data_IF_601893895904
#
_entry.id   IF_601893895904
#
_cell.length_a   1.000
_cell.length_b   1.000
_cell.length_c   1.000
_cell.angle_alpha   90.00
_cell.angle_beta   90.00
_cell.angle_gamma   90.00
#
_symmetry.space_group_name_H-M   'P 1'
#
loop_
_entity.id
_entity.type
_entity.pdbx_description
1 polymer ?
#
# COMPACT_ATOMS: atom_id res chain seq x y z
N UNK A 1 -13.35 15.09 -26.00
CA UNK A 1 -12.31 16.02 -25.72
C UNK A 1 -11.32 15.72 -24.42
N UNK A 2 -10.47 15.48 -25.08
CA UNK A 2 -8.96 15.33 -24.10
C UNK A 2 -8.66 15.97 -23.18
N UNK A 3 -8.82 15.24 -22.02
CA UNK A 3 -8.75 16.01 -20.52
C UNK A 3 -7.15 16.16 -20.56
N UNK A 4 -7.33 17.34 -19.89
CA UNK A 4 -5.63 17.43 -19.54
C UNK A 4 -5.49 16.67 -18.36
N UNK A 5 -4.02 15.79 -18.32
CA UNK A 5 -3.72 15.18 -17.51
C UNK A 5 -3.91 15.75 -16.17
N UNK A 6 -4.04 15.50 -14.89
CA UNK A 6 -3.92 15.67 -13.52
C UNK A 6 -3.28 14.75 -12.82
N UNK A 7 -1.67 14.78 -12.87
CA UNK A 7 -0.77 14.40 -12.20
C UNK A 7 -1.21 14.29 -10.93
N UNK A 8 -1.58 15.22 -10.43
CA UNK A 8 -1.18 15.57 -8.77
C UNK A 8 -2.32 14.50 -8.46
N UNK A 9 -3.66 14.93 -9.10
CA UNK A 9 -5.01 14.18 -8.48
C UNK A 9 -4.86 12.99 -8.65
N UNK A 10 -4.18 11.80 -9.50
CA UNK A 10 -4.16 10.74 -9.74
C UNK A 10 -3.39 9.79 -8.93
N UNK A 11 -2.62 10.68 -8.06
CA UNK A 11 -1.24 10.09 -7.42
C UNK A 11 -1.93 10.27 -5.96
N UNK A 12 -2.58 11.68 -5.86
CA UNK A 12 -3.30 11.54 -4.47
C UNK A 12 -4.43 10.87 -4.04
N UNK A 13 -5.31 10.74 -4.93
CA UNK A 13 -6.29 9.85 -4.94
C UNK A 13 -6.40 8.15 -4.84
N UNK A 14 -5.11 8.18 -5.32
CA UNK A 14 -5.04 6.47 -5.76
C UNK A 14 -4.26 6.32 -4.62
N UNK A 15 -2.96 7.25 -3.78
CA UNK A 15 -2.52 6.75 -2.76
C UNK A 15 -3.14 6.51 -1.45
N UNK A 16 -4.23 7.70 -1.61
CA UNK A 16 -4.78 7.99 -0.40
C UNK A 16 -6.09 7.05 -0.14
N UNK A 17 -6.19 6.26 -1.35
CA UNK A 17 -7.89 5.33 -1.42
C UNK A 17 -6.90 3.86 -1.07
N UNK A 18 -5.90 3.89 -1.67
CA UNK A 18 -5.13 2.67 -1.80
C UNK A 18 -4.26 2.45 0.00
N UNK A 19 -4.17 2.95 0.85
CA UNK A 19 -3.32 3.78 1.95
C UNK A 19 -4.97 3.46 3.24
N UNK A 20 -5.99 4.19 2.97
CA UNK A 20 -7.13 3.73 3.77
C UNK A 20 -7.62 2.43 3.76
N UNK A 21 -7.80 1.88 2.76
CA UNK A 21 -8.14 0.52 2.19
C UNK A 21 -7.54 -0.88 2.75
N UNK A 22 -6.09 -0.17 2.73
CA UNK A 22 -5.09 -1.09 2.84
C UNK A 22 -4.51 -1.52 4.44
N UNK A 23 -4.77 0.09 5.54
CA UNK A 23 -5.06 -0.08 6.75
C UNK A 23 -5.96 -0.47 7.85
N UNK A 24 -7.47 -0.26 6.76
CA UNK A 24 -8.40 -0.41 6.98
C UNK A 24 -8.45 -2.23 6.85
N UNK A 25 -7.91 -2.50 6.38
CA UNK A 25 -7.74 -4.35 6.15
C UNK A 25 -6.77 -4.61 7.62
N UNK A 26 -5.70 -3.87 7.82
CA UNK A 26 -4.97 -4.56 8.64
C UNK A 26 -5.38 -4.18 10.14
N UNK A 27 -5.86 -2.75 10.17
CA UNK A 27 -6.87 -2.98 10.85
C UNK A 27 -7.98 -4.40 11.35
N UNK A 28 -8.91 -4.96 10.79
CA UNK A 28 -9.77 -5.42 10.61
C UNK A 28 -9.49 -6.81 11.08
N UNK A 29 -8.41 -7.19 9.97
CA UNK A 29 -7.74 -8.61 9.99
C UNK A 29 -6.58 -9.36 11.21
N UNK A 30 -5.64 -7.78 11.61
CA UNK A 30 -5.11 -8.33 12.79
C UNK A 30 -5.68 -7.86 14.10
N UNK A 31 -7.11 -7.04 13.88
CA UNK A 31 -8.07 -7.08 15.13
C UNK A 31 -8.59 -8.09 15.34
N UNK A 32 -9.31 -8.78 14.56
CA UNK A 32 -9.65 -10.21 14.99
C UNK A 32 -8.93 -11.25 15.24
N UNK A 33 -7.47 -10.84 15.35
CA UNK A 33 -6.17 -11.72 16.38
C UNK A 33 -6.54 -11.08 17.66
N UNK A 34 -6.83 -9.66 18.49
CA UNK A 34 -6.97 -9.08 19.04
C UNK A 34 -5.46 -8.13 19.65
N UNK A 35 -4.85 -8.05 18.48
CA UNK A 35 -4.26 -6.68 17.92
C UNK A 35 -4.98 -5.34 18.20
N UNK A 36 -4.04 -4.04 18.76
CA UNK A 36 -5.04 -2.86 18.18
C UNK A 36 -4.39 -2.52 17.04
N UNK A 37 -5.29 -1.22 16.91
CA UNK A 37 -4.48 -0.36 15.77
C UNK A 37 -3.61 0.53 15.54
N UNK A 38 -3.62 1.05 17.64
CA UNK A 38 -2.19 1.42 17.86
C UNK A 38 -0.85 0.48 18.06
N UNK A 39 -1.38 -0.82 18.10
CA UNK A 39 -0.24 -1.85 18.36
C UNK A 39 0.49 -1.65 16.77
N UNK A 40 -0.79 -1.81 15.92
CA UNK A 40 -0.46 -2.39 14.27
C UNK A 40 0.14 -1.34 13.83
N UNK A 41 -0.16 -0.06 14.31
CA UNK A 41 0.72 1.60 13.46
C UNK A 41 2.18 1.08 14.57
N UNK A 42 2.33 0.82 15.40
CA UNK A 42 3.52 0.86 15.64
C UNK A 42 4.69 -0.54 15.19
N UNK A 43 3.81 -1.48 14.51
CA UNK A 43 3.99 -2.56 13.88
C UNK A 43 4.80 -2.03 12.84
N UNK A 44 4.15 -0.68 12.20
CA UNK A 44 4.77 -0.44 10.72
C UNK A 44 6.19 0.33 11.08
N UNK A 45 5.95 1.39 12.49
CA UNK A 45 7.12 2.30 12.81
C UNK A 45 9.04 1.75 13.05
N UNK A 46 8.37 -0.07 13.66
CA UNK A 46 9.21 -1.15 13.27
C UNK A 46 10.67 -1.00 12.77
N UNK A 47 10.11 -0.71 11.48
CA UNK A 47 10.43 -0.34 10.38
C UNK A 47 11.49 0.38 10.37
N UNK A 48 11.19 1.25 10.94
CA UNK A 48 12.46 2.19 10.94
C UNK A 48 13.42 2.28 13.02
N UNK A 49 12.35 2.43 13.60
CA UNK A 49 13.28 1.92 14.58
C UNK A 49 12.93 1.05 15.74
N UNK A 50 12.97 -0.10 14.59
CA UNK A 50 13.27 -1.64 15.16
C UNK A 50 12.88 -2.01 16.66
N UNK A 51 13.14 -2.48 17.63
CA UNK A 51 12.41 -3.04 18.71
C UNK A 51 11.76 -1.71 19.58
N UNK A 52 12.73 -0.68 19.31
CA UNK A 52 12.13 0.31 20.40
C UNK A 52 10.79 1.07 20.46
N UNK A 53 10.19 0.73 18.81
CA UNK A 53 9.32 1.00 18.61
C UNK A 53 7.85 1.28 19.29
N UNK A 54 8.12 -0.04 20.01
CA UNK A 54 6.91 -0.38 20.98
C UNK A 54 6.75 0.52 22.22
N UNK A 55 8.31 1.33 22.82
CA UNK A 55 8.94 2.02 23.87
C UNK A 55 8.14 3.54 22.98
N UNK A 56 8.30 3.71 21.83
CA UNK A 56 7.98 5.31 21.55
C UNK A 56 6.67 5.65 21.43
N UNK A 57 5.96 4.84 22.01
CA UNK A 57 4.28 5.36 22.37
C UNK A 57 3.52 5.60 20.51
N UNK A 58 2.84 6.96 21.37
CA UNK A 58 1.92 7.21 20.11
C UNK A 58 3.00 8.21 18.70
N UNK A 59 4.06 8.47 19.10
CA UNK A 59 5.29 8.75 18.36
C UNK A 59 5.75 7.69 17.16
N UNK A 60 5.73 7.00 18.00
CA UNK A 60 5.81 5.50 17.23
C UNK A 60 4.71 5.41 15.64
N UNK A 61 3.13 5.25 16.17
CA UNK A 61 2.16 5.07 16.14
C UNK A 61 1.83 6.45 15.39
N UNK A 62 1.91 7.38 14.71
CA UNK A 62 1.99 8.33 14.12
C UNK A 62 3.00 8.81 13.02
N UNK A 63 4.25 7.82 13.24
CA UNK A 63 5.36 7.97 12.26
C UNK A 63 5.28 6.32 11.23
N UNK A 64 4.64 5.68 11.64
CA UNK A 64 4.50 4.29 11.24
C UNK A 64 2.84 4.43 9.95
N UNK A 65 2.11 5.29 10.29
CA UNK A 65 1.01 5.98 9.74
C UNK A 65 1.42 6.26 8.68
N UNK A 66 2.38 7.64 8.89
CA UNK A 66 3.45 8.06 7.70
C UNK A 66 3.75 7.70 6.76
N UNK A 67 4.49 6.83 7.56
CA UNK A 67 5.09 5.97 6.26
C UNK A 67 4.30 4.79 5.23
N UNK A 68 3.09 4.53 6.22
CA UNK A 68 2.18 3.58 5.75
C UNK A 68 1.65 4.54 4.09
N UNK A 69 1.50 5.51 4.74
CA UNK A 69 0.67 6.51 3.84
C UNK A 69 1.73 7.07 2.45
N UNK A 70 3.02 6.97 2.67
CA UNK A 70 4.12 7.68 1.93
C UNK A 70 4.58 6.49 0.98
N UNK A 71 4.40 5.13 1.46
CA UNK A 71 4.61 3.88 0.86
C UNK A 71 3.52 3.77 -0.79
N UNK A 72 2.17 4.30 0.23
CA UNK A 72 1.26 4.32 -1.13
C UNK A 72 1.39 5.50 -2.03
N UNK A 73 1.49 6.51 -1.67
CA UNK A 73 1.52 7.63 -2.50
C UNK A 73 2.82 7.24 -3.24
N UNK A 74 3.84 6.66 -2.87
CA UNK A 74 5.03 6.14 -4.08
C UNK A 74 4.54 5.07 -4.33
N UNK A 75 3.97 3.64 -4.31
CA UNK A 75 3.17 3.00 -5.48
C UNK A 75 2.08 3.59 -6.15
N UNK A 76 1.89 4.78 -5.49
CA UNK A 76 0.71 5.50 -6.80
C UNK A 76 1.79 6.54 -7.83
N UNK A 77 2.44 6.87 -7.49
CA UNK A 77 3.69 7.38 -8.47
C UNK A 77 4.35 6.50 -9.15
N UNK A 78 4.61 5.44 -8.61
CA UNK A 78 5.48 4.29 -9.60
C UNK A 78 4.49 3.96 -10.80
N UNK A 79 3.07 3.46 -10.47
CA UNK A 79 2.41 3.47 -11.31
C UNK A 79 1.62 3.97 -12.47
N UNK A 80 1.55 5.86 -12.06
CA UNK A 80 1.40 6.85 -12.78
C UNK A 80 2.52 7.06 -14.01
N UNK A 81 3.62 6.98 -13.38
CA UNK A 81 5.03 7.37 -14.17
C UNK A 81 5.39 5.71 -15.21
N UNK A 82 4.60 4.92 -14.60
CA UNK A 82 4.63 3.65 -15.31
C UNK A 82 3.57 3.82 -16.70
N UNK A 83 2.84 4.09 -16.47
CA UNK A 83 1.43 4.73 -17.04
C UNK A 83 1.51 5.97 -18.64
N UNK A 84 2.39 6.73 -18.27
CA UNK A 84 3.05 7.71 -19.10
C UNK A 84 3.69 6.67 -19.77
N UNK A 85 4.41 5.38 -20.48
CA UNK A 85 4.77 4.70 -21.07
C UNK A 85 4.45 3.58 -21.20
N UNK A 86 3.44 2.90 -20.88
CA UNK A 86 3.26 2.20 -21.24
C UNK A 86 1.14 2.54 -21.23
N UNK A 87 0.63 2.58 -22.01
CA UNK A 87 -0.75 2.50 -22.05
C UNK A 87 -1.72 1.89 -21.85
N UNK A 88 -1.05 0.52 -21.58
CA UNK A 88 -2.06 -0.39 -21.57
C UNK A 88 -2.45 -0.66 -20.01
N UNK A 89 -1.19 0.17 -19.22
CA UNK A 89 -1.43 0.24 -17.71
C UNK A 89 -3.68 1.49 -17.21
N UNK A 90 -3.47 2.43 -18.43
CA UNK A 90 -4.68 2.85 -18.89
C UNK A 90 -6.22 2.69 -19.11
N UNK A 91 -5.48 1.55 -20.59
CA UNK A 91 -6.95 0.97 -21.25
C UNK A 91 -7.03 0.04 -20.28
N UNK A 92 -6.43 -1.06 -19.65
CA UNK A 92 -7.01 -2.05 -18.81
C UNK A 92 -6.28 -2.27 -17.34
N UNK A 93 -7.19 -0.86 -16.76
CA UNK A 93 -6.85 -0.45 -15.34
C UNK A 93 -6.99 -1.72 -14.35
N UNK A 94 -8.19 -2.08 -14.65
CA UNK A 94 -8.63 -3.68 -13.86
C UNK A 94 -7.60 -4.60 -13.65
N UNK A 95 -7.39 -5.25 -14.66
CA UNK A 95 -5.95 -6.71 -15.12
C UNK A 95 -4.63 -5.82 -14.63
N UNK A 96 -4.47 -4.77 -15.10
CA UNK A 96 -2.77 -4.15 -14.25
C UNK A 96 -3.52 -3.53 -13.05
N UNK A 97 -4.08 -2.93 -12.50
CA UNK A 97 -4.36 -3.00 -11.31
C UNK A 97 -3.85 -4.34 -10.19
N UNK A 98 -5.07 -5.49 -10.77
CA UNK A 98 -4.42 -6.67 -10.20
C UNK A 98 -3.02 -7.12 -9.66
N UNK A 99 -2.42 -7.31 -11.08
CA UNK A 99 -1.17 -7.35 -11.30
C UNK A 99 -0.09 -6.87 -10.62
N UNK A 100 -0.96 -5.15 -10.71
CA UNK A 100 0.35 -4.02 -9.74
C UNK A 100 0.03 -4.55 -8.42
N UNK A 101 -1.04 -4.51 -7.77
CA UNK A 101 -1.43 -4.79 -6.42
C UNK A 101 -0.74 -6.12 -5.50
N UNK A 102 -0.58 -6.82 -7.03
CA UNK A 102 -0.13 -8.34 -6.70
C UNK A 102 1.40 -8.07 -6.39
N UNK A 103 2.18 -7.47 -7.76
CA UNK A 103 3.90 -6.94 -7.51
C UNK A 103 3.81 -5.58 -6.36
N UNK A 104 3.11 -5.18 -5.74
CA UNK A 104 3.60 -3.91 -4.47
C UNK A 104 3.37 -5.04 -3.71
N UNK A 105 2.74 -6.09 -3.12
CA UNK A 105 2.52 -6.98 -1.65
C UNK A 105 3.99 -7.94 -2.32
N UNK A 106 4.33 -8.19 -3.23
CA UNK A 106 5.68 -9.36 -3.46
C UNK A 106 6.66 -8.76 -3.06
N UNK A 107 6.93 -7.02 -3.45
CA UNK A 107 8.19 -6.76 -3.35
C UNK A 107 7.96 -5.69 -1.41
N UNK A 108 6.94 -5.55 -1.04
CA UNK A 108 6.67 -5.13 0.14
C UNK A 108 7.10 -6.60 1.14
N UNK A 109 6.63 -7.77 1.41
CA UNK A 109 7.19 -9.18 1.24
C UNK A 109 8.45 -9.23 0.98
N UNK A 110 9.55 -9.72 0.25
CA UNK A 110 10.30 -10.10 0.18
C UNK A 110 11.76 -8.63 -0.03
N UNK A 111 11.59 -7.80 -0.36
CA UNK A 111 12.29 -6.55 -0.26
C UNK A 111 11.68 -5.44 1.07
N UNK A 112 11.05 -5.24 0.94
CA UNK A 112 10.70 -4.25 2.41
C UNK A 112 10.97 -4.95 3.50
N UNK A 113 10.16 -5.84 3.75
CA UNK A 113 10.03 -6.40 5.10
C UNK A 113 11.24 -6.80 5.65
N UNK A 114 12.04 -8.05 4.85
CA UNK A 114 13.72 -8.27 5.83
C UNK A 114 14.41 -7.11 5.75
N UNK A 115 14.45 -6.32 4.85
CA UNK A 115 15.19 -5.26 4.90
C UNK A 115 14.96 -4.22 6.72
N UNK A 116 13.23 -4.42 6.68
CA UNK A 116 12.90 -3.18 7.57
C UNK A 116 13.18 -4.00 8.93
N UNK A 117 12.56 -5.37 8.50
CA UNK A 117 12.59 -5.75 10.64
C UNK A 117 13.40 -7.06 10.50
N UNK A 118 13.69 -7.97 9.19
CA UNK A 118 14.57 -9.23 9.20
C UNK A 118 13.39 -10.16 8.69
N UNK A 119 13.70 -11.10 8.69
CA UNK A 119 12.84 -12.60 7.82
C UNK A 119 11.43 -12.30 8.79
N UNK A 120 10.45 -12.20 7.60
CA UNK A 120 8.90 -12.19 8.15
C UNK A 120 8.87 -13.79 8.50
N UNK A 121 8.35 -14.07 10.08
CA UNK A 121 6.95 -14.85 9.99
C UNK A 121 6.35 -15.35 8.82
N UNK A 122 6.42 -16.49 8.57
CA UNK A 122 5.41 -17.83 7.64
C UNK A 122 4.04 -17.38 8.81
N UNK A 123 3.04 -16.87 8.39
CA UNK A 123 1.63 -17.04 8.65
C UNK A 123 0.80 -17.22 7.59
N UNK A 124 0.36 -18.56 7.16
CA UNK A 124 -0.74 -18.74 6.16
C UNK A 124 -1.71 -17.92 5.96
N UNK A 125 -2.26 -16.46 7.02
CA UNK A 125 -2.66 -15.59 6.85
C UNK A 125 -2.72 -14.72 6.22
N UNK A 126 -1.42 -14.72 6.62
CA UNK A 126 -0.65 -13.82 5.30
C UNK A 126 -0.64 -13.91 3.84
N UNK A 127 -0.45 -15.28 3.60
CA UNK A 127 -0.67 -15.64 2.06
C UNK A 127 -1.49 -15.71 1.75
N UNK A 128 -2.97 -15.88 2.27
CA UNK A 128 -4.48 -15.72 1.72
C UNK A 128 -4.78 -14.37 1.78
N UNK A 129 -4.56 -13.45 3.00
CA UNK A 129 -4.91 -12.06 2.61
C UNK A 129 -4.15 -10.95 1.98
N UNK A 130 -2.79 -11.41 2.11
CA UNK A 130 -2.17 -10.17 1.08
C UNK A 130 -2.11 -10.87 -0.53
N UNK A 131 -1.90 -11.67 -1.12
CA UNK A 131 -2.50 -11.91 -2.76
C UNK A 131 -3.83 -11.53 -2.97
N UNK A 132 -4.95 -11.57 -1.89
CA UNK A 132 -6.02 -11.31 -2.64
C UNK A 132 -6.37 -9.75 -2.19
N UNK A 133 -5.93 -9.40 -0.70
CA UNK A 133 -6.15 -8.09 -0.43
C UNK A 133 -5.49 -6.91 -1.38
N UNK A 134 -4.03 -6.76 -1.64
CA UNK A 134 -3.50 -6.25 -2.30
C UNK A 134 -4.06 -6.08 -4.00
N UNK A 135 -4.35 -7.03 -4.64
CA UNK A 135 -4.90 -6.47 -5.32
C UNK A 135 -5.70 -5.68 -5.70
N UNK A 136 -7.30 -5.73 -4.87
CA UNK A 136 -8.56 -5.22 -4.99
C UNK A 136 -7.94 -4.04 -4.01
N UNK A 137 -7.13 -3.77 -3.09
CA UNK A 137 -7.53 -2.66 -1.96
C UNK A 137 -6.26 -1.47 -2.35
N UNK A 138 -5.02 -2.29 -3.22
CA UNK A 138 -3.77 -1.19 -3.24
C UNK A 138 -3.97 -1.24 -4.60
N UNK A 139 -4.08 -2.31 -5.50
CA UNK A 139 -3.89 -1.84 -7.06
C UNK A 139 -5.09 -1.20 -7.97
N UNK A 140 -5.77 -2.11 -7.61
CA UNK A 140 -7.24 -1.50 -8.11
C UNK A 140 -7.49 -0.12 -8.09
N UNK A 141 -8.13 1.17 -6.73
CA UNK A 141 -7.67 2.17 -6.60
C UNK A 141 -7.06 2.72 -7.06
N UNK A 142 -5.73 2.35 -7.04
CA UNK A 142 -4.42 3.58 -7.77
C UNK A 142 -4.37 3.07 -9.59
N UNK A 143 -5.25 1.54 -9.86
CA UNK A 143 -5.01 1.70 -10.94
C UNK A 143 -6.45 2.88 -11.92
N UNK A 144 -7.35 2.69 -10.93
CA UNK A 144 -8.72 3.55 -11.62
C UNK A 144 -8.34 4.94 -11.09
N UNK A 145 -7.77 5.61 -10.22
CA UNK A 145 -7.67 6.40 -9.97
C UNK A 145 -6.59 7.42 -11.42
N UNK A 146 -5.33 6.85 -11.54
CA UNK A 146 -4.46 6.79 -12.89
C UNK A 146 -5.40 7.20 -13.95
N UNK A 147 -6.32 6.43 -14.45
CA UNK A 147 -7.11 6.20 -15.62
C UNK A 147 -8.24 7.30 -15.26
N UNK A 148 -8.51 7.34 -14.34
CA UNK A 148 -9.81 8.45 -14.26
C UNK A 148 -9.15 10.14 -14.37
N UNK A 149 -7.73 10.37 -14.12
CA UNK A 149 -7.38 11.88 -13.91
C UNK A 149 -6.18 11.57 -14.67
N UNK A 150 -5.86 10.48 -15.59
CA UNK A 150 -4.79 10.81 -17.02
C UNK A 150 -5.17 10.65 -18.31
N UNK A 151 -6.49 9.70 -18.37
CA UNK A 151 -6.89 9.74 -19.94
C UNK A 151 -7.61 11.28 -20.03
#
# INVERSE_FOLDING_TARGET
>A
MKTVPKPFAAIFWGGLLAGIFDITQAFIGFGLRGSTPFRILQGIGRGIFGTRSREMGWTSAAIGLVCHFTITFTAATVYYLASRKLRILVERPVLCGLVYGELVFLFMYFVVMPLAIGQPHFNIATYITGPIGHPFLVGLPIALAVRRYSS
#
